data_IF_502313556137
#
_entry.id   IF_502313556137
#
_cell.length_a   1.000
_cell.length_b   1.000
_cell.length_c   1.000
_cell.angle_alpha   90.00
_cell.angle_beta   90.00
_cell.angle_gamma   90.00
#
_symmetry.space_group_name_H-M   'P 1'
#
loop_
_entity.id
_entity.type
_entity.pdbx_description
1 polymer ?
2 water ?
#
# COMPACT_ATOMS: atom_id res chain seq x y z
N UNK A 3 -7.39 -1.00 15.36
CA UNK A 3 -6.21 -1.92 15.39
C UNK A 3 -6.44 -3.08 16.36
N UNK A 4 -5.89 -4.24 16.01
CA UNK A 4 -6.01 -5.45 16.81
C UNK A 4 -4.77 -6.33 16.64
N UNK A 5 -4.59 -7.30 17.54
CA UNK A 5 -3.47 -8.23 17.44
C UNK A 5 -3.67 -9.22 16.28
N UNK A 6 -4.92 -9.36 15.84
CA UNK A 6 -5.25 -10.15 14.66
C UNK A 6 -4.69 -9.48 13.40
N UNK A 7 -4.85 -8.16 13.31
CA UNK A 7 -4.29 -7.39 12.20
C UNK A 7 -2.76 -7.42 12.26
N UNK A 8 -2.20 -7.25 13.46
CA UNK A 8 -0.75 -7.30 13.66
C UNK A 8 -0.17 -8.66 13.25
N UNK A 9 -0.91 -9.73 13.56
CA UNK A 9 -0.52 -11.09 13.17
C UNK A 9 -0.48 -11.27 11.67
N UNK A 10 -1.47 -10.69 10.98
CA UNK A 10 -1.57 -10.74 9.52
C UNK A 10 -0.40 -10.00 8.85
N UNK A 11 -0.07 -8.82 9.38
CA UNK A 11 1.04 -8.03 8.87
C UNK A 11 2.38 -8.74 9.09
N UNK A 12 2.58 -9.28 10.29
CA UNK A 12 3.80 -10.03 10.60
C UNK A 12 3.95 -11.25 9.70
N UNK A 13 2.84 -11.95 9.44
CA UNK A 13 2.83 -13.09 8.53
C UNK A 13 3.22 -12.66 7.12
N UNK A 14 2.65 -11.55 6.65
CA UNK A 14 2.98 -11.02 5.32
C UNK A 14 4.46 -10.65 5.20
N UNK A 15 4.99 -9.96 6.21
CA UNK A 15 6.39 -9.53 6.20
C UNK A 15 7.37 -10.70 6.23
N UNK A 16 7.02 -11.76 6.96
CA UNK A 16 7.84 -12.97 7.00
C UNK A 16 7.74 -13.79 5.72
N UNK A 17 6.58 -13.74 5.08
CA UNK A 17 6.32 -14.49 3.85
C UNK A 17 6.89 -13.81 2.60
N UNK A 18 6.67 -12.50 2.50
CA UNK A 18 7.02 -11.72 1.32
C UNK A 18 8.31 -10.93 1.55
N UNK A 19 9.42 -11.46 1.03
CA UNK A 19 10.76 -10.89 1.28
C UNK A 19 10.93 -9.47 0.74
N UNK A 20 10.15 -9.12 -0.28
CA UNK A 20 10.27 -7.80 -0.90
C UNK A 20 9.29 -6.76 -0.37
N UNK A 21 8.49 -7.14 0.62
CA UNK A 21 7.68 -6.19 1.37
C UNK A 21 8.57 -5.54 2.42
N UNK A 22 8.92 -4.27 2.19
CA UNK A 22 9.86 -3.56 3.07
C UNK A 22 9.21 -2.50 3.92
N UNK A 23 7.88 -2.43 3.87
CA UNK A 23 7.11 -1.50 4.68
C UNK A 23 5.63 -1.72 4.44
N UNK A 24 4.82 -1.47 5.47
CA UNK A 24 3.38 -1.69 5.39
C UNK A 24 2.64 -0.53 6.03
N UNK A 25 1.50 -0.17 5.44
CA UNK A 25 0.54 0.71 6.08
C UNK A 25 -0.86 0.23 5.74
N UNK A 26 -1.79 0.40 6.68
CA UNK A 26 -3.19 0.05 6.42
C UNK A 26 -4.08 1.28 6.62
N UNK A 27 -4.87 1.58 5.61
CA UNK A 27 -5.90 2.61 5.69
C UNK A 27 -7.24 1.91 5.90
N UNK A 28 -7.96 2.31 6.94
CA UNK A 28 -9.29 1.76 7.22
C UNK A 28 -10.31 2.23 6.21
N UNK A 29 -11.49 1.61 6.22
CA UNK A 29 -12.55 1.96 5.28
C UNK A 29 -13.06 3.40 5.46
N UNK A 30 -12.77 3.98 6.62
CA UNK A 30 -13.13 5.37 6.92
C UNK A 30 -12.08 6.38 6.46
N UNK A 31 -10.99 5.89 5.87
CA UNK A 31 -9.94 6.75 5.34
C UNK A 31 -8.84 7.10 6.32
N UNK A 32 -8.92 6.56 7.53
CA UNK A 32 -7.92 6.81 8.57
C UNK A 32 -6.88 5.69 8.66
N UNK A 33 -5.68 6.03 9.13
CA UNK A 33 -4.61 5.05 9.27
C UNK A 33 -4.84 4.16 10.49
N UNK A 34 -4.91 2.86 10.25
CA UNK A 34 -5.03 1.88 11.33
C UNK A 34 -3.66 1.63 11.95
N UNK A 35 -2.68 1.35 11.10
CA UNK A 35 -1.32 1.05 11.55
C UNK A 35 -0.33 1.19 10.40
N UNK A 36 0.95 1.31 10.76
CA UNK A 36 2.04 1.33 9.79
C UNK A 36 3.34 0.89 10.44
N UNK A 37 4.25 0.33 9.65
CA UNK A 37 5.54 -0.10 10.18
C UNK A 37 6.41 1.12 10.53
N UNK A 38 7.30 0.96 11.50
CA UNK A 38 8.00 2.10 12.09
C UNK A 38 9.10 2.73 11.22
N UNK A 39 9.37 2.13 10.07
CA UNK A 39 10.38 2.65 9.15
C UNK A 39 9.84 3.73 8.21
N UNK A 40 8.54 3.99 8.28
CA UNK A 40 7.96 5.07 7.50
C UNK A 40 6.72 5.66 8.12
N UNK A 41 6.34 6.83 7.62
CA UNK A 41 5.15 7.53 8.10
C UNK A 41 4.41 8.17 6.93
N UNK A 42 3.19 7.70 6.69
CA UNK A 42 2.37 8.20 5.59
C UNK A 42 1.35 9.25 6.05
N UNK A 43 1.39 9.57 7.34
CA UNK A 43 0.39 10.44 7.97
C UNK A 43 0.23 11.80 7.32
N UNK A 44 1.34 12.44 6.96
CA UNK A 44 1.29 13.76 6.34
C UNK A 44 0.96 13.75 4.84
N UNK A 45 0.68 12.57 4.30
CA UNK A 45 0.32 12.40 2.89
C UNK A 45 -1.04 11.71 2.71
N UNK A 46 -1.78 11.58 3.81
CA UNK A 46 -3.04 10.83 3.83
C UNK A 46 -4.12 11.37 2.89
N UNK A 47 -4.26 12.70 2.83
CA UNK A 47 -5.24 13.32 1.95
C UNK A 47 -4.97 13.01 0.48
N UNK A 48 -3.70 13.07 0.08
CA UNK A 48 -3.31 12.75 -1.29
C UNK A 48 -3.46 11.26 -1.59
N UNK A 49 -3.13 10.43 -0.60
CA UNK A 49 -3.30 8.98 -0.71
C UNK A 49 -4.76 8.58 -0.89
N UNK A 50 -5.64 9.16 -0.07
CA UNK A 50 -7.08 8.90 -0.18
C UNK A 50 -7.68 9.39 -1.49
N UNK A 51 -7.22 10.55 -1.96
CA UNK A 51 -7.62 11.07 -3.26
C UNK A 51 -7.29 10.07 -4.37
N UNK A 52 -6.07 9.54 -4.33
CA UNK A 52 -5.62 8.57 -5.33
C UNK A 52 -6.35 7.24 -5.22
N UNK A 53 -6.51 6.75 -3.98
CA UNK A 53 -7.19 5.49 -3.73
C UNK A 53 -8.62 5.49 -4.29
N UNK A 54 -9.31 6.62 -4.16
CA UNK A 54 -10.74 6.70 -4.46
C UNK A 54 -11.11 7.34 -5.80
N UNK A 55 -10.10 7.74 -6.58
CA UNK A 55 -10.31 8.26 -7.93
C UNK A 55 -10.96 7.21 -8.83
N UNK A 56 -12.07 7.58 -9.47
CA UNK A 56 -12.74 6.68 -10.40
C UNK A 56 -12.07 6.79 -11.77
N UNK A 57 -11.77 5.65 -12.38
CA UNK A 57 -11.15 5.62 -13.71
C UNK A 57 -12.19 5.43 -14.81
N UNK A 58 -11.89 5.98 -15.98
CA UNK A 58 -12.79 5.89 -17.14
C UNK A 58 -12.00 5.64 -18.42
N UNK A 63 -6.41 11.05 -15.24
CA UNK A 63 -6.06 10.27 -14.06
C UNK A 63 -4.75 10.72 -13.42
N UNK A 64 -4.62 10.43 -12.13
CA UNK A 64 -3.44 10.82 -11.34
C UNK A 64 -2.21 10.03 -11.79
N UNK A 65 -1.15 10.76 -12.12
CA UNK A 65 0.03 10.15 -12.76
C UNK A 65 1.23 9.99 -11.82
N UNK A 66 1.18 10.65 -10.67
CA UNK A 66 2.23 10.49 -9.66
C UNK A 66 1.68 10.67 -8.25
N UNK A 67 2.38 10.08 -7.29
CA UNK A 67 1.99 10.14 -5.89
C UNK A 67 3.26 10.28 -5.06
N UNK A 68 3.27 11.25 -4.15
CA UNK A 68 4.40 11.48 -3.26
C UNK A 68 4.06 11.02 -1.84
N UNK A 69 4.90 10.15 -1.29
CA UNK A 69 4.73 9.68 0.08
C UNK A 69 6.05 9.93 0.81
N UNK A 70 5.97 10.70 1.89
CA UNK A 70 7.13 11.05 2.70
C UNK A 70 8.29 11.58 1.85
N UNK A 71 7.95 12.44 0.89
CA UNK A 71 8.95 13.11 0.05
C UNK A 71 9.48 12.31 -1.13
N UNK A 72 9.08 11.05 -1.25
CA UNK A 72 9.49 10.21 -2.38
C UNK A 72 8.40 10.23 -3.44
N UNK A 73 8.78 10.59 -4.66
CA UNK A 73 7.83 10.67 -5.76
C UNK A 73 7.73 9.33 -6.48
N UNK A 74 6.51 8.80 -6.58
CA UNK A 74 6.26 7.55 -7.29
C UNK A 74 5.45 7.81 -8.56
N UNK A 75 5.97 7.36 -9.69
CA UNK A 75 5.25 7.44 -10.97
C UNK A 75 4.25 6.30 -11.03
N UNK A 76 3.00 6.62 -11.36
CA UNK A 76 1.95 5.59 -11.42
C UNK A 76 2.05 4.81 -12.73
N UNK A 77 2.34 3.52 -12.61
CA UNK A 77 2.56 2.64 -13.76
C UNK A 77 1.45 1.59 -13.94
N UNK A 78 0.56 1.49 -12.95
CA UNK A 78 -0.57 0.56 -12.98
C UNK A 78 -1.67 1.09 -12.07
N UNK A 79 -2.91 1.06 -12.56
CA UNK A 79 -4.05 1.49 -11.76
C UNK A 79 -5.31 0.71 -12.10
N UNK A 80 -5.62 -0.27 -11.27
CA UNK A 80 -6.89 -0.99 -11.36
C UNK A 80 -7.58 -0.97 -9.99
N UNK A 81 -8.80 -1.49 -9.94
CA UNK A 81 -9.55 -1.58 -8.69
C UNK A 81 -8.91 -2.56 -7.70
N UNK A 82 -8.05 -3.44 -8.22
CA UNK A 82 -7.39 -4.48 -7.45
C UNK A 82 -6.01 -4.05 -6.94
N UNK A 83 -5.26 -3.33 -7.78
CA UNK A 83 -3.92 -2.89 -7.40
C UNK A 83 -3.51 -1.62 -8.14
N UNK A 84 -2.84 -0.74 -7.42
CA UNK A 84 -2.31 0.50 -7.98
C UNK A 84 -0.82 0.53 -7.65
N UNK A 85 0.01 0.75 -8.67
CA UNK A 85 1.45 0.63 -8.50
C UNK A 85 2.16 1.94 -8.84
N UNK A 86 3.04 2.37 -7.93
CA UNK A 86 3.91 3.52 -8.17
C UNK A 86 5.37 3.12 -8.08
N UNK A 87 6.19 3.66 -8.98
CA UNK A 87 7.62 3.40 -9.00
C UNK A 87 8.40 4.71 -8.94
N UNK A 88 9.32 4.81 -7.98
CA UNK A 88 10.26 5.92 -7.98
C UNK A 88 11.37 5.64 -8.99
N UNK A 89 11.69 6.64 -9.81
CA UNK A 89 12.66 6.44 -10.89
C UNK A 89 14.06 7.01 -10.59
N UNK A 90 14.32 7.28 -9.31
CA UNK A 90 15.67 7.62 -8.84
C UNK A 90 16.19 6.57 -7.85
N UNK A 91 15.60 5.38 -7.90
CA UNK A 91 16.08 4.22 -7.14
C UNK A 91 15.55 4.08 -5.73
N UNK A 92 14.54 4.87 -5.37
CA UNK A 92 14.08 4.93 -3.98
C UNK A 92 13.01 3.90 -3.59
N UNK A 93 12.55 3.10 -4.56
CA UNK A 93 11.61 2.02 -4.27
C UNK A 93 10.29 2.12 -5.00
N UNK A 94 9.35 1.26 -4.61
CA UNK A 94 8.02 1.25 -5.22
C UNK A 94 6.97 1.17 -4.15
N UNK A 95 5.74 1.49 -4.52
CA UNK A 95 4.60 1.28 -3.62
C UNK A 95 3.47 0.56 -4.34
N UNK A 96 2.87 -0.41 -3.65
CA UNK A 96 1.72 -1.13 -4.18
C UNK A 96 0.54 -0.87 -3.24
N UNK A 97 -0.54 -0.33 -3.80
CA UNK A 97 -1.75 -0.02 -3.04
C UNK A 97 -2.85 -0.99 -3.48
N UNK A 98 -3.31 -1.83 -2.54
CA UNK A 98 -4.38 -2.78 -2.82
C UNK A 98 -5.64 -2.37 -2.06
N UNK A 99 -6.67 -1.90 -2.79
CA UNK A 99 -7.90 -1.49 -2.12
C UNK A 99 -8.60 -2.63 -1.39
N UNK A 100 -9.23 -2.30 -0.27
CA UNK A 100 -10.01 -3.25 0.52
C UNK A 100 -11.39 -2.64 0.77
N UNK A 101 -12.46 -3.26 0.23
CA UNK A 101 -12.44 -4.39 -0.70
C UNK A 101 -11.96 -3.92 -2.07
N UNK A 102 -11.90 -4.81 -3.05
CA UNK A 102 -11.50 -4.42 -4.41
C UNK A 102 -12.33 -3.22 -4.87
N UNK A 103 -11.65 -2.14 -5.23
CA UNK A 103 -12.29 -0.89 -5.63
C UNK A 103 -12.84 -0.04 -4.49
N UNK A 104 -12.50 -0.41 -3.25
CA UNK A 104 -13.07 0.21 -2.05
C UNK A 104 -12.22 1.29 -1.39
N UNK A 105 -12.63 1.69 -0.19
CA UNK A 105 -12.07 2.86 0.49
C UNK A 105 -10.99 2.53 1.53
N UNK A 106 -10.81 1.25 1.83
CA UNK A 106 -9.71 0.81 2.67
C UNK A 106 -8.55 0.41 1.77
N UNK A 107 -7.38 0.19 2.35
CA UNK A 107 -6.22 -0.22 1.56
C UNK A 107 -5.10 -0.85 2.37
N UNK A 108 -4.47 -1.85 1.76
CA UNK A 108 -3.19 -2.37 2.23
C UNK A 108 -2.12 -1.76 1.33
N UNK A 109 -1.20 -1.02 1.94
CA UNK A 109 -0.15 -0.33 1.22
C UNK A 109 1.19 -0.95 1.55
N UNK A 110 1.92 -1.33 0.51
CA UNK A 110 3.21 -1.98 0.67
C UNK A 110 4.31 -1.16 0.02
N UNK A 111 5.32 -0.81 0.81
CA UNK A 111 6.56 -0.26 0.28
C UNK A 111 7.43 -1.43 -0.17
N UNK A 112 7.89 -1.35 -1.42
CA UNK A 112 8.60 -2.46 -2.04
C UNK A 112 10.09 -2.19 -2.15
N UNK A 113 10.87 -3.16 -1.69
CA UNK A 113 12.31 -3.25 -1.90
C UNK A 113 12.75 -2.67 -3.25
N UNK A 114 13.58 -1.60 -3.23
CA UNK A 114 14.12 -1.00 -4.45
C UNK A 114 14.77 -2.00 -5.41
N UNK A 115 15.34 -3.08 -4.88
CA UNK A 115 16.04 -4.08 -5.70
C UNK A 115 15.08 -5.03 -6.42
N UNK A 116 13.81 -5.00 -6.03
CA UNK A 116 12.79 -5.84 -6.63
C UNK A 116 11.96 -5.04 -7.63
N UNK A 117 11.15 -5.75 -8.41
CA UNK A 117 10.12 -5.12 -9.22
C UNK A 117 8.84 -5.13 -8.39
N UNK A 118 7.98 -4.11 -8.56
CA UNK A 118 6.77 -4.03 -7.75
C UNK A 118 5.78 -5.15 -8.05
N UNK A 119 5.81 -5.68 -9.27
CA UNK A 119 4.94 -6.80 -9.62
C UNK A 119 5.33 -8.07 -8.86
N UNK A 120 6.55 -8.09 -8.32
CA UNK A 120 7.07 -9.23 -7.55
C UNK A 120 6.26 -9.53 -6.29
N UNK A 121 5.66 -8.51 -5.69
CA UNK A 121 4.93 -8.69 -4.43
C UNK A 121 3.42 -8.91 -4.61
N UNK A 122 2.94 -8.75 -5.84
CA UNK A 122 1.50 -8.69 -6.11
C UNK A 122 0.71 -9.90 -5.64
N UNK A 123 1.21 -11.11 -5.93
CA UNK A 123 0.50 -12.32 -5.51
C UNK A 123 0.17 -12.30 -4.03
N UNK A 124 1.18 -12.05 -3.20
CA UNK A 124 1.01 -12.06 -1.75
C UNK A 124 0.21 -10.89 -1.20
N UNK A 125 0.52 -9.68 -1.66
CA UNK A 125 -0.15 -8.50 -1.12
C UNK A 125 -1.63 -8.45 -1.49
N UNK A 126 -1.97 -8.86 -2.71
CA UNK A 126 -3.38 -8.89 -3.13
C UNK A 126 -4.18 -9.89 -2.30
N UNK A 127 -3.58 -11.04 -2.02
CA UNK A 127 -4.22 -12.05 -1.17
C UNK A 127 -4.35 -11.60 0.28
N UNK A 128 -3.32 -10.94 0.81
CA UNK A 128 -3.38 -10.45 2.19
C UNK A 128 -4.35 -9.29 2.38
N UNK A 129 -4.54 -8.49 1.33
CA UNK A 129 -5.56 -7.44 1.34
C UNK A 129 -6.94 -8.05 1.57
N UNK A 130 -7.20 -9.18 0.91
CA UNK A 130 -8.47 -9.90 1.05
C UNK A 130 -8.67 -10.47 2.46
N UNK A 131 -7.57 -10.80 3.14
CA UNK A 131 -7.63 -11.29 4.52
C UNK A 131 -8.09 -10.21 5.50
N UNK A 132 -7.91 -8.95 5.11
CA UNK A 132 -8.22 -7.82 5.98
C UNK A 132 -9.64 -7.26 5.77
N UNK A 133 -10.36 -7.82 4.79
CA UNK A 133 -11.69 -7.32 4.39
C UNK A 133 -12.64 -7.05 5.57
N UNK A 134 -12.79 -8.04 6.45
CA UNK A 134 -13.74 -7.95 7.56
C UNK A 134 -13.15 -7.37 8.84
N UNK A 135 -11.91 -6.91 8.79
CA UNK A 135 -11.20 -6.46 9.98
C UNK A 135 -10.95 -4.95 10.03
N UNK A 136 -11.10 -4.28 8.89
CA UNK A 136 -10.80 -2.85 8.79
C UNK A 136 -12.07 -2.01 8.64
#
# INVERSE_FOLDING_TARGET
>A
GPMSEKIEGIIDDLLNLEENAHGIAIIGKDGKIITQTENWNISNDLDKLNEFLNEKLALGKKGITSLSIQGIKYMIVENTEERKIGTNITGKGHVVICPIPIGGTGALITYVNPRAGPRDVLFNVQEYAKKLTDLI
#
